data_IF_433341294182
#
_entry.id   IF_433341294182
#
_cell.length_a   1.000
_cell.length_b   1.000
_cell.length_c   1.000
_cell.angle_alpha   90.00
_cell.angle_beta   90.00
_cell.angle_gamma   90.00
#
_symmetry.space_group_name_H-M   'P 1'
#
loop_
_entity.id
_entity.type
_entity.pdbx_description
1 polymer ?
#
# COMPACT_ATOMS: atom_id res chain seq x y z
N UNK A 1 -10.37 -9.82 -28.52
CA UNK A 1 -10.99 -8.81 -27.63
C UNK A 1 -11.35 -9.17 -26.21
N UNK A 2 -10.50 -8.61 -24.82
CA UNK A 2 -11.30 -9.38 -23.31
C UNK A 2 -12.98 -9.46 -23.07
N UNK A 3 -13.08 -10.56 -22.03
CA UNK A 3 -13.76 -10.07 -21.10
C UNK A 3 -14.50 -9.61 -20.53
N UNK A 4 -15.55 -8.64 -20.67
CA UNK A 4 -15.75 -8.35 -18.71
C UNK A 4 -16.70 -9.61 -18.41
N UNK A 5 -16.54 -9.64 -17.09
CA UNK A 5 -17.28 -10.50 -15.98
C UNK A 5 -18.29 -9.66 -15.26
N UNK A 6 -19.03 -10.10 -15.01
CA UNK A 6 -20.35 -9.53 -13.68
C UNK A 6 -19.39 -9.83 -12.41
N UNK A 7 -18.99 -10.54 -12.28
CA UNK A 7 -18.89 -11.37 -10.92
C UNK A 7 -17.81 -12.64 -11.09
N UNK A 8 -17.44 -12.90 -9.62
CA UNK A 8 -16.28 -13.75 -9.31
C UNK A 8 -16.99 -15.23 -9.18
N UNK A 9 -17.66 -16.30 -10.26
CA UNK A 9 -18.14 -17.28 -10.26
C UNK A 9 -16.90 -18.36 -9.84
N UNK A 10 -17.30 -19.51 -9.89
CA UNK A 10 -16.84 -20.90 -9.30
C UNK A 10 -15.23 -21.00 -10.14
N UNK A 11 -16.25 -20.94 -11.83
CA UNK A 11 -14.54 -21.14 -12.48
C UNK A 11 -13.27 -19.90 -12.48
N UNK A 12 -13.46 -19.10 -11.70
CA UNK A 12 -12.84 -17.71 -12.01
C UNK A 12 -12.26 -18.18 -10.33
N UNK A 13 -12.95 -18.64 -9.56
CA UNK A 13 -12.19 -18.55 -7.95
C UNK A 13 -11.24 -19.80 -8.15
N UNK A 14 -11.35 -21.12 -9.02
CA UNK A 14 -10.66 -21.70 -8.99
C UNK A 14 -9.84 -21.70 -10.09
N UNK A 15 -9.67 -20.90 -11.11
CA UNK A 15 -8.44 -20.50 -11.57
C UNK A 15 -7.83 -19.42 -10.57
N UNK A 16 -8.39 -18.50 -9.99
CA UNK A 16 -7.47 -17.85 -8.62
C UNK A 16 -6.67 -18.70 -7.79
N UNK A 17 -7.37 -19.69 -7.42
CA UNK A 17 -6.96 -20.62 -6.50
C UNK A 17 -5.82 -21.44 -6.86
N UNK A 18 -5.88 -21.71 -8.27
CA UNK A 18 -4.72 -22.71 -8.91
C UNK A 18 -3.44 -21.83 -9.35
N UNK A 19 -3.50 -20.59 -9.16
CA UNK A 19 -2.55 -19.71 -9.82
C UNK A 19 -1.31 -20.07 -8.51
N UNK A 20 0.31 -20.10 -8.84
CA UNK A 20 1.27 -20.22 -8.00
C UNK A 20 1.88 -19.04 -8.10
N UNK A 21 1.75 -18.03 -9.02
CA UNK A 21 1.81 -16.35 -8.53
C UNK A 21 0.83 -15.76 -9.06
N UNK A 22 0.82 -14.71 -8.57
CA UNK A 22 -0.30 -13.55 -8.58
C UNK A 22 0.63 -12.41 -8.75
N UNK A 23 0.21 -11.31 -9.32
CA UNK A 23 0.83 -9.56 -9.28
C UNK A 23 -0.26 -8.42 -8.34
N UNK A 24 0.31 -7.70 -7.53
CA UNK A 24 -0.50 -6.87 -6.99
C UNK A 24 0.22 -5.28 -7.54
N UNK A 25 -0.61 -4.98 -8.32
CA UNK A 25 -0.19 -3.15 -8.35
C UNK A 25 -0.86 -2.09 -7.99
N UNK A 26 -0.10 -1.46 -7.82
CA UNK A 26 -1.14 0.29 -6.52
C UNK A 26 -0.31 1.02 -7.81
N UNK A 27 -1.07 2.47 -7.01
CA UNK A 27 -0.57 3.87 -7.57
C UNK A 27 -0.87 4.68 -6.54
N UNK A 28 0.37 5.67 -6.26
CA UNK A 28 -0.15 6.45 -5.21
C UNK A 28 -0.70 8.12 -6.05
N UNK A 29 -1.55 8.93 -4.93
CA UNK A 29 -1.92 10.15 -5.78
C UNK A 29 -1.41 10.95 -6.37
N UNK A 30 -0.06 11.54 -6.04
CA UNK A 30 1.10 12.54 -6.57
C UNK A 30 1.57 11.56 -7.85
N UNK A 31 1.54 12.63 -8.96
CA UNK A 31 2.35 12.13 -10.04
C UNK A 31 3.76 11.80 -10.32
N UNK A 32 4.26 12.23 -9.39
CA UNK A 32 6.02 12.43 -9.13
C UNK A 32 6.16 11.11 -8.33
N UNK A 33 5.15 10.41 -7.68
CA UNK A 33 5.70 8.73 -7.12
C UNK A 33 5.01 8.05 -8.18
N UNK A 34 6.28 6.79 -7.37
CA UNK A 34 6.01 5.97 -8.21
C UNK A 34 4.46 4.33 -8.44
N UNK A 35 4.31 3.99 -9.68
CA UNK A 35 3.56 3.02 -9.26
C UNK A 35 4.33 1.83 -9.31
N UNK A 36 3.81 0.69 -8.00
CA UNK A 36 4.08 -0.33 -7.43
C UNK A 36 3.43 -1.43 -7.98
N UNK A 37 4.72 -2.72 -8.46
CA UNK A 37 4.15 -3.75 -9.02
C UNK A 37 4.88 -4.43 -8.43
N UNK A 38 4.25 -5.59 -8.02
CA UNK A 38 4.81 -6.68 -6.95
C UNK A 38 4.23 -8.23 -6.97
N UNK A 39 5.04 -8.81 -7.09
CA UNK A 39 4.72 -10.34 -7.34
C UNK A 39 4.22 -10.80 -5.70
N UNK A 40 3.44 -11.75 -5.70
CA UNK A 40 3.09 -12.52 -4.34
C UNK A 40 3.14 -14.42 -4.76
N UNK A 41 3.85 -14.71 -4.08
CA UNK A 41 3.63 -15.95 -4.15
C UNK A 41 3.25 -17.11 -3.03
N UNK A 42 2.13 -17.25 -2.61
CA UNK A 42 1.77 -19.03 -1.86
C UNK A 42 1.12 -19.59 -2.16
N UNK A 43 0.51 -20.72 -2.59
CA UNK A 43 -0.50 -21.61 -2.86
C UNK A 43 -1.27 -20.81 -2.49
N UNK A 44 -2.44 -20.31 -2.43
CA UNK A 44 -3.56 -19.79 -1.70
C UNK A 44 -3.47 -18.53 -0.53
N UNK A 45 -2.54 -17.56 -0.35
CA UNK A 45 -2.79 -16.60 -0.05
C UNK A 45 -3.61 -15.94 -0.40
N UNK A 46 -4.43 -15.88 -1.83
CA UNK A 46 -5.21 -15.09 -2.52
C UNK A 46 -6.78 -15.84 -2.22
N UNK A 47 -7.70 -15.71 -1.29
CA UNK A 47 -8.88 -16.11 -1.27
C UNK A 47 -10.26 -15.22 -1.95
N UNK A 48 -10.98 -15.87 -2.64
CA UNK A 48 -12.50 -15.21 -2.99
C UNK A 48 -13.34 -15.55 -1.48
N UNK A 49 -13.84 -14.24 -1.34
CA UNK A 49 -14.88 -13.96 0.23
C UNK A 49 -16.20 -13.76 -0.44
N UNK A 50 -16.55 -13.61 -1.79
CA UNK A 50 -17.51 -13.79 -2.29
C UNK A 50 -17.32 -12.97 -3.73
N UNK A 51 -18.72 -12.51 -4.60
CA UNK A 51 -18.60 -12.39 -5.87
C UNK A 51 -17.94 -11.22 -6.16
N UNK A 52 -17.31 -10.35 -5.58
CA UNK A 52 -16.89 -9.35 -5.80
C UNK A 52 -16.08 -8.70 -4.90
N UNK A 53 -15.54 -9.94 -3.91
CA UNK A 53 -14.74 -9.46 -2.44
C UNK A 53 -13.55 -10.72 -2.71
N UNK A 54 -12.08 -10.15 -2.87
CA UNK A 54 -11.27 -10.98 -2.64
C UNK A 54 -10.14 -10.52 -1.51
N UNK A 55 -9.59 -11.54 -0.67
CA UNK A 55 -8.57 -11.27 0.43
C UNK A 55 -7.30 -11.63 -0.17
N UNK A 56 -5.91 -11.31 0.57
CA UNK A 56 -4.92 -12.24 -0.11
C UNK A 56 -4.03 -11.75 1.66
N UNK A 57 -3.45 -12.50 2.22
CA UNK A 57 -2.41 -12.53 2.74
C UNK A 57 -1.16 -11.18 2.52
N UNK A 58 -0.88 -10.26 3.48
CA UNK A 58 0.24 -9.46 3.31
C UNK A 58 1.48 -10.15 4.66
N UNK A 59 2.11 -10.77 3.63
CA UNK A 59 3.48 -11.09 4.52
C UNK A 59 4.75 -10.71 4.28
N UNK A 60 5.24 -10.47 5.59
CA UNK A 60 6.81 -9.18 5.18
C UNK A 60 7.31 -9.52 4.47
N UNK A 61 8.10 -8.30 3.87
CA UNK A 61 8.75 -8.22 2.60
C UNK A 61 9.31 -6.51 2.90
N UNK A 62 10.86 -6.66 1.46
CA UNK A 62 11.77 -5.23 1.82
C UNK A 62 10.27 -4.10 1.31
N UNK A 63 9.39 -4.28 1.05
CA UNK A 63 8.61 -3.49 0.18
C UNK A 63 7.60 -2.81 1.14
N UNK A 64 7.08 -1.56 1.21
CA UNK A 64 5.60 -1.03 2.09
C UNK A 64 4.82 -0.26 1.10
N UNK A 65 4.71 -0.31 -0.02
CA UNK A 65 4.03 0.80 -1.05
C UNK A 65 2.94 0.21 -1.55
N UNK A 66 2.57 -1.26 -1.30
CA UNK A 66 1.08 -1.48 -1.56
C UNK A 66 0.34 -0.53 0.00
N UNK A 67 1.15 -1.14 0.77
CA UNK A 67 0.65 -0.41 1.95
C UNK A 67 -0.03 0.91 2.10
N UNK A 68 1.47 1.46 1.76
CA UNK A 68 1.06 3.00 1.43
C UNK A 68 0.01 3.47 0.61
N UNK A 69 0.04 3.42 -0.48
CA UNK A 69 -0.78 3.31 -1.47
C UNK A 69 -2.53 3.20 -1.06
N UNK A 70 -2.50 1.87 -0.42
CA UNK A 70 -3.79 1.65 0.19
C UNK A 70 -4.45 2.70 1.22
N UNK A 71 -3.60 3.20 1.91
CA UNK A 71 -3.80 3.80 2.62
C UNK A 71 -3.90 5.24 2.48
N UNK A 72 -3.79 5.47 1.45
CA UNK A 72 -3.18 6.82 0.90
C UNK A 72 -5.09 6.89 -0.20
N UNK A 73 -5.03 5.85 -0.70
CA UNK A 73 -5.93 6.01 -1.70
C UNK A 73 -7.31 4.86 -2.04
N UNK A 74 -6.43 3.31 -1.48
CA UNK A 74 -7.13 2.56 -1.63
C UNK A 74 -6.96 1.84 -3.33
N UNK A 75 -6.82 2.47 -4.10
CA UNK A 75 -6.74 1.99 -4.95
C UNK A 75 -5.76 0.35 -5.64
N UNK A 76 -6.08 -0.40 -5.97
CA UNK A 76 -5.11 -1.72 -5.94
C UNK A 76 -6.08 -2.53 -7.91
N UNK A 77 -4.90 -3.04 -8.06
CA UNK A 77 -5.61 -4.33 -9.12
C UNK A 77 -4.58 -5.21 -8.91
N UNK A 78 -5.52 -6.47 -8.86
CA UNK A 78 -4.50 -8.50 -8.78
C UNK A 78 -4.54 -8.64 -10.49
N UNK A 79 -3.84 -9.40 -10.75
CA UNK A 79 -3.46 -10.08 -11.99
C UNK A 79 -3.46 -11.40 -11.88
N UNK A 80 -3.66 -12.10 -12.70
CA UNK A 80 -3.70 -13.48 -12.73
C UNK A 80 -3.35 -14.22 -13.76
N UNK A 81 -1.72 -14.86 -13.89
CA UNK A 81 -2.09 -15.38 -15.41
C UNK A 81 -1.61 -16.98 -15.68
N UNK A 82 -2.46 -18.02 -16.68
CA UNK A 82 -1.86 -18.97 -16.27
C UNK A 82 -0.62 -18.86 -17.90
N UNK A 83 0.32 -19.80 -16.55
CA UNK A 83 1.33 -19.61 -17.31
C UNK A 83 2.30 -21.23 -17.19
N UNK A 84 1.20 -22.52 -16.78
CA UNK A 84 0.97 -23.64 -17.24
C UNK A 84 0.44 -24.35 -18.55
N UNK A 85 0.51 -25.38 -18.66
CA UNK A 85 -0.60 -26.14 -19.94
C UNK A 85 -1.99 -25.17 -19.51
N UNK A 86 -2.26 -25.25 -20.79
CA UNK A 86 -3.80 -24.91 -20.44
C UNK A 86 -4.11 -23.75 -21.20
N UNK A 87 -5.49 -23.62 -21.29
CA UNK A 87 -5.56 -21.78 -21.60
C UNK A 87 -5.01 -20.90 -21.44
N UNK A 88 -4.50 -19.97 -22.27
CA UNK A 88 -3.90 -18.41 -22.17
C UNK A 88 -4.68 -17.96 -21.80
N UNK A 89 -4.77 -17.76 -20.26
CA UNK A 89 -5.93 -17.10 -19.23
C UNK A 89 -4.76 -15.78 -18.74
N UNK A 90 -5.32 -14.56 -18.78
CA UNK A 90 -5.30 -13.71 -18.16
C UNK A 90 -6.38 -13.06 -17.01
N UNK A 91 -6.43 -12.63 -16.29
CA UNK A 91 -7.63 -12.43 -15.38
C UNK A 91 -7.32 -11.20 -14.53
N UNK A 92 -7.86 -9.86 -14.55
CA UNK A 92 -7.97 -8.58 -13.59
C UNK A 92 -8.34 -8.50 -12.78
N UNK A 93 -8.66 -8.32 -11.29
CA UNK A 93 -9.73 -7.40 -10.55
C UNK A 93 -8.95 -6.22 -10.20
N UNK A 94 -10.22 -5.11 -10.99
CA UNK A 94 -9.96 -3.71 -10.27
C UNK A 94 -10.78 -3.26 -9.38
N UNK A 95 -10.51 -2.80 -8.12
CA UNK A 95 -11.34 -2.36 -7.28
C UNK A 95 -10.13 -1.17 -6.43
N UNK A 96 -10.95 -1.07 -4.71
CA UNK A 96 -10.28 -0.69 -3.80
C UNK A 96 -10.58 -1.69 -2.26
N UNK A 97 -9.35 -1.69 -2.27
CA UNK A 97 -8.34 -2.15 -0.93
C UNK A 97 -8.51 -1.88 0.73
N UNK A 98 -8.92 -2.46 0.79
CA UNK A 98 -8.18 -2.29 2.92
C UNK A 98 -7.31 -2.87 3.52
N UNK A 99 -6.28 -2.25 3.99
CA UNK A 99 -5.35 -2.96 5.10
C UNK A 99 -6.14 -3.61 6.66
N UNK A 100 -5.89 -4.69 6.98
CA UNK A 100 -6.63 -5.36 8.26
C UNK A 100 -5.33 -5.87 8.77
N UNK A 101 -5.51 -5.37 9.43
CA UNK A 101 -3.55 -5.61 10.25
C UNK A 101 -4.00 -7.10 11.12
N UNK A 102 -3.10 -7.96 11.27
CA UNK A 102 -3.24 -9.39 11.57
C UNK A 102 -4.18 -9.29 13.07
N UNK A 103 -3.68 -8.48 13.74
CA UNK A 103 -4.77 -8.71 15.34
C UNK A 103 -6.33 -8.54 15.23
N UNK A 104 -6.64 -7.83 13.86
CA UNK A 104 -7.85 -7.21 13.65
C UNK A 104 -8.61 -8.31 12.01
N UNK A 105 -7.81 -9.23 11.81
CA UNK A 105 -8.45 -10.14 10.66
C UNK A 105 -9.52 -10.74 11.45
N UNK A 106 -10.46 -10.61 10.99
CA UNK A 106 -11.85 -11.65 11.37
C UNK A 106 -11.57 -13.09 11.31
N UNK A 107 -11.79 -14.12 12.44
CA UNK A 107 -11.55 -15.58 12.20
C UNK A 107 -12.18 -16.61 11.65
N UNK A 108 -13.60 -15.99 10.63
CA UNK A 108 -13.62 -17.14 9.74
C UNK A 108 -12.78 -16.40 8.20
N UNK A 109 -12.53 -14.86 8.34
CA UNK A 109 -11.34 -14.76 6.97
C UNK A 109 -9.88 -15.59 7.33
N UNK A 110 -9.60 -15.86 8.79
CA UNK A 110 -8.09 -16.52 8.70
C UNK A 110 -8.39 -17.75 8.67
N UNK A 111 -9.31 -18.31 8.75
CA UNK A 111 -9.64 -19.79 8.81
C UNK A 111 -9.45 -20.71 7.04
N UNK A 112 -9.64 -19.36 6.35
CA UNK A 112 -9.81 -19.13 4.97
C UNK A 112 -8.56 -19.57 4.14
N UNK A 113 -7.43 -18.89 5.13
CA UNK A 113 -6.32 -18.94 4.37
C UNK A 113 -5.00 -20.40 5.06
N UNK A 114 -3.98 -20.91 4.49
CA UNK A 114 -3.20 -22.12 5.32
C UNK A 114 -2.79 -21.27 6.39
N UNK A 115 -2.40 -22.34 7.28
CA UNK A 115 -2.13 -22.21 8.35
C UNK A 115 -0.75 -21.58 8.74
N UNK A 116 0.00 -22.06 7.51
CA UNK A 116 1.43 -21.43 7.76
C UNK A 116 1.61 -20.46 7.30
N UNK A 117 0.96 -20.15 6.59
CA UNK A 117 0.62 -18.52 6.33
C UNK A 117 -0.43 -17.60 7.16
N UNK A 118 -0.77 -17.95 7.98
CA UNK A 118 -1.10 -17.12 9.09
C UNK A 118 -1.06 -17.34 10.64
N UNK A 119 -0.16 -17.96 10.56
CA UNK A 119 1.14 -18.41 11.95
C UNK A 119 2.26 -18.17 11.49
N UNK A 120 2.74 -17.39 9.93
CA UNK A 120 3.63 -16.94 9.91
C UNK A 120 4.29 -15.46 11.09
N UNK A 121 6.01 -15.65 11.43
CA UNK A 121 5.83 -14.60 12.26
C UNK A 121 6.07 -13.26 11.09
N UNK A 122 6.16 -13.47 9.75
CA UNK A 122 6.31 -12.51 8.99
C UNK A 122 4.27 -12.12 8.66
N UNK A 123 3.39 -12.77 9.15
CA UNK A 123 2.01 -11.81 8.78
C UNK A 123 2.08 -11.00 9.51
N UNK A 124 1.45 -9.78 8.25
CA UNK A 124 1.34 -8.64 8.84
C UNK A 124 0.00 -8.31 9.02
N UNK A 125 -0.87 -8.81 8.05
CA UNK A 125 -2.49 -8.86 8.28
C UNK A 125 -2.79 -9.43 6.43
N UNK A 126 -4.35 -8.82 6.27
CA UNK A 126 -5.08 -9.07 4.83
C UNK A 126 -4.79 -7.71 3.90
N UNK A 127 -4.96 -7.25 3.04
CA UNK A 127 -5.53 -6.83 2.02
C UNK A 127 -6.79 -7.36 1.28
N UNK A 128 -7.69 -6.56 1.91
CA UNK A 128 -8.97 -6.93 1.59
C UNK A 128 -9.45 -6.11 0.50
N UNK A 129 -9.90 -6.77 -0.85
CA UNK A 129 -10.34 -5.76 -1.97
C UNK A 129 -11.61 -6.15 -2.22
N UNK A 130 -12.17 -5.01 -2.54
CA UNK A 130 -13.62 -4.28 -3.38
C UNK A 130 -13.42 -4.31 -4.79
N UNK A 131 -13.57 -5.52 -5.48
CA UNK A 131 -13.66 -5.85 -7.04
C UNK A 131 -14.73 -4.65 -7.68
N UNK A 132 -14.22 -3.83 -8.47
CA UNK A 132 -15.46 -2.80 -9.75
C UNK A 132 -15.27 -3.26 -10.93
N UNK A 133 -14.40 -3.81 -11.13
CA UNK A 133 -14.07 -4.33 -12.58
C UNK A 133 -13.40 -5.75 -12.37
N UNK A 134 -14.11 -7.00 -13.18
CA UNK A 134 -13.12 -7.90 -13.64
C UNK A 134 -13.81 -8.06 -15.03
N UNK A 135 -11.95 -8.40 -15.85
CA UNK A 135 -11.59 -8.60 -16.99
C UNK A 135 -10.87 -9.83 -17.00
N UNK A 136 -11.16 -10.21 -18.36
CA UNK A 136 -10.17 -11.81 -18.74
C UNK A 136 -9.73 -11.09 -20.10
N UNK A 137 -8.42 -11.49 -20.79
CA UNK A 137 -7.82 -11.58 -21.69
C UNK A 137 -7.00 -12.66 -21.86
N UNK A 138 -6.87 -12.89 -23.71
CA UNK A 138 -6.09 -14.03 -23.93
C UNK A 138 -4.48 -13.88 -23.85
N UNK A 139 -3.81 -14.78 -23.60
CA UNK A 139 -2.24 -14.40 -23.22
C UNK A 139 -1.25 -15.71 -24.32
N UNK A 140 -1.84 -15.17 -25.72
CA UNK A 140 -1.24 -16.32 -26.65
C UNK A 140 0.21 -16.27 -26.69
N UNK A 141 0.74 -15.16 -26.15
CA UNK A 141 2.32 -15.28 -26.25
C UNK A 141 2.93 -15.40 -25.08
N UNK A 142 2.51 -15.27 -24.06
CA UNK A 142 2.45 -15.81 -22.53
C UNK A 142 3.04 -17.58 -22.94
N UNK A 143 4.68 -17.42 -22.17
CA UNK A 143 5.23 -18.79 -21.90
C UNK A 143 4.40 -19.93 -21.58
N UNK A 144 4.48 -21.23 -21.67
CA UNK A 144 4.35 -22.08 -21.17
C UNK A 144 5.20 -22.62 -19.99
N UNK A 145 5.52 -22.56 -18.47
CA UNK A 145 6.70 -23.29 -17.74
C UNK A 145 6.15 -24.08 -17.02
N UNK A 146 7.17 -24.78 -15.98
CA UNK A 146 7.19 -25.61 -15.47
C UNK A 146 6.99 -25.60 -13.79
N UNK A 147 6.28 -25.38 -13.05
CA UNK A 147 6.39 -25.27 -11.64
C UNK A 147 7.43 -26.46 -11.21
N UNK A 148 8.48 -26.12 -10.50
CA UNK A 148 8.84 -26.80 -9.95
C UNK A 148 9.17 -26.78 -8.30
N UNK A 149 9.06 -25.87 -7.62
CA UNK A 149 8.67 -25.50 -6.30
C UNK A 149 8.47 -24.02 -5.89
N UNK A 150 7.78 -23.78 -4.48
CA UNK A 150 8.44 -22.56 -3.88
C UNK A 150 9.89 -22.33 -2.98
N UNK A 151 9.85 -21.22 -3.00
CA UNK A 151 11.56 -21.01 -2.16
C UNK A 151 10.83 -20.83 -0.69
N UNK A 152 11.67 -21.24 -0.02
CA UNK A 152 11.49 -21.36 1.35
C UNK A 152 12.06 -20.15 2.43
N UNK A 153 12.68 -19.21 1.59
CA UNK A 153 13.63 -18.39 1.91
C UNK A 153 13.05 -17.18 3.00
N UNK A 154 11.80 -16.47 2.62
CA UNK A 154 11.03 -15.87 3.32
C UNK A 154 10.54 -16.40 4.27
N UNK A 155 10.24 -17.70 4.56
CA UNK A 155 9.89 -18.44 6.29
C UNK A 155 10.97 -18.77 6.80
N UNK A 156 12.25 -19.09 6.11
CA UNK A 156 13.32 -19.19 7.18
C UNK A 156 13.60 -18.04 7.59
N UNK A 157 14.00 -16.71 6.96
CA UNK A 157 14.18 -15.53 7.38
C UNK A 157 13.09 -14.99 8.32
N UNK A 158 11.82 -15.26 8.75
CA UNK A 158 11.18 -14.74 9.52
C UNK A 158 11.24 -15.75 10.80
N UNK A 159 11.42 -17.17 10.68
CA UNK A 159 11.69 -18.02 11.87
C UNK A 159 13.09 -17.54 12.29
N UNK A 160 14.02 -17.29 11.50
CA UNK A 160 15.40 -16.66 12.27
C UNK A 160 14.96 -15.67 13.07
N UNK A 161 14.73 -14.76 12.57
CA UNK A 161 14.06 -13.38 13.14
C UNK A 161 13.18 -13.34 14.17
N UNK A 162 12.03 -14.52 14.41
CA UNK A 162 11.23 -14.57 15.74
C UNK A 162 10.50 -13.61 15.54
N UNK A 163 9.19 -13.28 16.46
CA UNK A 163 8.28 -12.39 16.39
C UNK A 163 8.82 -11.15 16.69
N UNK A 164 10.14 -10.85 17.70
CA UNK A 164 9.84 -9.48 17.92
C UNK A 164 10.93 -9.35 17.27
N UNK A 165 12.25 -9.99 16.24
CA UNK A 165 12.28 -9.43 15.07
C UNK A 165 12.09 -8.82 13.82
N UNK A 166 11.14 -9.82 14.00
CA UNK A 166 9.93 -9.30 12.64
C UNK A 166 9.17 -7.84 13.19
N UNK A 167 8.96 -7.60 14.28
CA UNK A 167 8.14 -6.29 14.81
C UNK A 167 9.36 -5.01 14.61
N UNK A 168 10.15 -5.68 14.99
CA UNK A 168 11.33 -4.57 14.83
C UNK A 168 11.83 -3.98 13.54
N UNK A 169 11.45 -5.03 12.91
CA UNK A 169 12.19 -4.96 11.17
C UNK A 169 10.70 -4.19 10.70
N UNK A 170 9.46 -4.65 10.68
CA UNK A 170 8.32 -4.08 9.94
C UNK A 170 8.31 -2.51 10.42
N UNK A 171 8.90 -2.70 11.65
CA UNK A 171 8.41 -0.88 12.15
C UNK A 171 9.62 -0.15 11.64
N UNK A 172 10.80 -0.51 11.37
CA UNK A 172 12.39 0.11 11.07
C UNK A 172 11.95 0.39 9.39
N UNK A 173 11.51 -0.87 8.92
CA UNK A 173 11.85 -1.15 7.11
C UNK A 173 10.70 -0.40 6.26
N UNK A 174 9.24 -0.59 7.26
CA UNK A 174 8.21 -0.85 6.54
C UNK A 174 7.01 0.16 7.26
N UNK A 175 7.58 1.06 7.40
CA UNK A 175 6.89 2.27 7.97
C UNK A 175 6.48 3.41 7.10
N UNK A 176 7.61 3.61 5.68
CA UNK A 176 7.19 4.74 5.05
C UNK A 176 7.63 3.57 3.78
N UNK A 177 7.15 3.85 2.73
CA UNK A 177 7.48 3.51 1.34
C UNK A 177 8.66 3.89 0.43
N UNK A 178 8.89 3.94 -0.49
CA UNK A 178 10.24 4.80 -1.22
C UNK A 178 10.18 6.09 -1.69
N UNK A 179 8.84 6.26 -1.86
CA UNK A 179 8.59 7.61 -2.06
C UNK A 179 8.25 8.07 -0.56
N UNK A 180 8.54 7.73 0.84
CA UNK A 180 8.29 8.91 1.86
C UNK A 180 6.88 8.56 2.40
N UNK A 181 6.25 7.85 1.62
CA UNK A 181 4.50 7.95 1.97
C UNK A 181 4.57 6.97 3.60
N UNK A 182 3.51 7.58 4.08
CA UNK A 182 3.11 6.50 5.53
C UNK A 182 2.68 4.97 5.40
N UNK A 183 3.32 4.35 6.01
CA UNK A 183 2.58 2.78 5.52
C UNK A 183 2.63 1.72 6.77
N UNK A 184 2.48 0.61 6.88
CA UNK A 184 1.62 -0.29 8.04
C UNK A 184 3.01 -0.79 9.04
N UNK A 185 4.18 0.22 8.97
CA UNK A 185 4.53 -0.17 10.34
C UNK A 185 4.46 0.81 11.54
N UNK A 186 3.91 2.00 10.85
CA UNK A 186 3.57 2.95 11.83
C UNK A 186 2.04 2.77 12.15
N UNK A 187 0.88 1.86 11.71
CA UNK A 187 0.24 1.33 12.39
C UNK A 187 -0.49 0.26 13.63
N UNK A 188 1.11 0.04 13.52
CA UNK A 188 1.30 -1.18 14.72
C UNK A 188 1.10 -0.23 16.17
N UNK A 189 -0.09 -1.49 17.04
CA UNK A 189 -0.28 -0.84 18.22
C UNK A 189 0.67 -0.28 18.60
N UNK A 190 1.49 -1.30 19.03
CA UNK A 190 2.46 -1.08 20.27
C UNK A 190 3.79 -0.81 19.76
N UNK A 191 4.24 -0.08 18.45
CA UNK A 191 4.85 0.51 17.78
C UNK A 191 5.49 1.79 18.41
N UNK A 192 6.79 1.79 18.04
CA UNK A 192 7.67 3.15 19.14
C UNK A 192 7.01 4.68 18.23
N UNK A 193 6.60 5.17 19.25
CA UNK A 193 5.24 6.76 19.06
C UNK A 193 5.59 7.90 17.70
N UNK A 194 7.27 7.32 17.97
CA UNK A 194 8.02 8.82 17.58
C UNK A 194 9.17 7.82 16.02
N UNK A 195 8.67 7.17 15.44
CA UNK A 195 9.24 6.99 14.06
C UNK A 195 9.27 7.82 12.73
N UNK A 196 10.15 8.92 12.61
CA UNK A 196 10.39 9.33 11.66
C UNK A 196 11.02 8.77 9.81
N UNK A 197 10.90 9.52 9.46
CA UNK A 197 11.28 9.05 7.43
C UNK A 197 12.78 9.31 7.87
N UNK A 198 13.93 8.54 7.27
CA UNK A 198 15.24 8.36 7.21
C UNK A 198 15.56 8.00 5.88
N UNK A 199 16.08 9.09 4.79
CA UNK A 199 16.70 8.61 3.93
C UNK A 199 18.06 7.80 3.75
N UNK A 200 17.99 6.29 3.30
CA UNK A 200 19.43 5.79 3.28
C UNK A 200 19.20 4.85 2.18
N UNK A 201 20.80 5.03 1.16
CA UNK A 201 20.68 3.78 0.15
C UNK A 201 19.45 3.79 -0.33
N UNK A 202 18.91 4.90 -0.79
CA UNK A 202 18.05 5.25 -1.76
C UNK A 202 16.80 4.75 -1.28
N UNK A 203 16.22 4.41 -0.23
CA UNK A 203 15.12 4.09 0.47
C UNK A 203 15.07 5.48 1.42
N UNK A 204 13.53 5.27 1.90
CA UNK A 204 13.02 5.70 3.40
C UNK A 204 12.56 5.04 4.47
N UNK A 205 13.44 4.84 5.35
CA UNK A 205 13.45 4.05 6.37
C UNK A 205 12.73 4.91 7.80
N UNK A 206 12.28 3.58 8.91
CA UNK A 206 11.62 4.41 10.07
C UNK A 206 12.70 4.43 11.07
N UNK A 207 12.92 5.71 11.10
CA UNK A 207 14.43 5.52 12.63
C UNK A 207 13.46 6.25 13.69
N UNK A 208 13.84 5.75 15.10
CA UNK A 208 13.20 6.67 16.56
C UNK A 208 13.95 8.25 16.20
N UNK A 209 12.97 9.22 16.36
CA UNK A 209 12.68 10.48 16.33
C UNK A 209 13.80 10.72 18.30
N UNK A 210 14.75 11.40 18.06
CA UNK A 210 14.77 11.91 19.79
C UNK A 210 14.07 12.86 19.97
N UNK A 211 13.26 12.83 21.10
CA UNK A 211 12.36 14.09 21.37
C UNK A 211 13.67 14.94 21.97
N UNK A 212 13.40 16.11 21.05
CA UNK A 212 14.09 17.60 21.75
C UNK A 212 13.77 17.70 22.91
N UNK A 213 13.95 17.54 24.19
CA UNK A 213 13.60 18.16 25.24
C UNK A 213 13.42 20.00 24.83
N UNK A 214 12.38 20.28 24.86
CA UNK A 214 12.21 21.92 24.99
C UNK A 214 12.66 22.05 26.48
N UNK A 215 14.28 22.80 26.17
CA UNK A 215 14.38 23.73 27.25
C UNK A 215 13.53 24.97 27.15
N UNK A 216 12.23 25.08 28.14
CA UNK A 216 11.54 25.77 28.49
C UNK A 216 12.56 26.90 29.01
N UNK A 217 13.32 27.62 27.96
CA UNK A 217 13.77 29.24 28.43
C UNK A 217 14.22 29.71 27.36
N UNK A 218 13.19 30.62 26.77
CA UNK A 218 13.42 31.55 26.25
C UNK A 218 14.16 31.59 24.93
N UNK A 219 13.49 31.73 24.13
CA UNK A 219 13.30 32.38 22.83
C UNK A 219 13.07 31.41 21.51
N UNK A 220 11.70 31.99 20.85
CA UNK A 220 11.12 31.51 19.60
C UNK A 220 11.94 30.59 18.58
N UNK A 221 11.52 28.87 18.32
CA UNK A 221 12.13 28.08 17.45
C UNK A 221 11.03 27.83 16.69
N UNK A 222 10.64 28.25 15.34
CA UNK A 222 10.17 27.05 14.21
C UNK A 222 9.86 25.89 14.55
N UNK A 223 8.71 25.44 14.38
CA UNK A 223 8.81 24.14 14.28
C UNK A 223 8.94 23.41 13.22
N UNK A 224 9.94 22.89 12.47
CA UNK A 224 10.00 22.22 11.41
C UNK A 224 9.55 21.65 10.83
N UNK A 225 9.09 22.04 9.55
CA UNK A 225 7.70 21.23 8.86
C UNK A 225 7.32 19.98 8.62
N UNK A 226 8.34 19.36 8.70
CA UNK A 226 8.33 17.99 8.93
C UNK A 226 7.92 17.16 10.13
N UNK A 227 7.63 17.54 11.39
CA UNK A 227 7.37 17.32 12.17
C UNK A 227 5.52 17.58 12.33
N UNK A 228 5.24 18.66 11.89
CA UNK A 228 3.76 18.37 11.63
C UNK A 228 3.07 17.83 10.57
N UNK A 229 3.87 18.09 9.39
CA UNK A 229 3.41 16.72 8.26
C UNK A 229 3.00 15.33 8.72
N UNK A 230 4.12 15.16 9.21
CA UNK A 230 4.20 13.59 10.03
C UNK A 230 2.97 12.87 11.10
N UNK A 231 2.73 14.33 11.95
CA UNK A 231 1.90 13.96 12.80
C UNK A 231 0.66 14.25 12.06
N UNK A 232 0.42 15.26 11.47
CA UNK A 232 -1.16 15.02 10.40
C UNK A 232 -1.47 14.12 9.72
N UNK A 233 0.03 13.57 9.44
CA UNK A 233 -0.43 12.10 8.18
C UNK A 233 -0.92 11.17 9.21
N UNK A 234 -0.39 11.42 10.36
CA UNK A 234 -0.44 9.86 11.79
C UNK A 234 -2.29 9.86 11.83
N UNK A 235 -2.43 11.35 12.05
CA UNK A 235 -3.78 11.33 12.89
C UNK A 235 -4.72 11.33 11.58
N UNK A 236 -4.88 11.54 10.25
CA UNK A 236 -5.18 11.25 9.05
C UNK A 236 -5.60 10.10 9.30
N UNK A 237 -4.44 9.17 9.57
CA UNK A 237 -3.87 7.55 9.50
C UNK A 237 -5.44 7.26 10.33
N UNK A 238 -5.39 7.35 11.58
CA UNK A 238 -5.59 7.06 12.42
C UNK A 238 -7.09 7.44 12.44
N UNK A 239 -7.29 8.74 12.07
CA UNK A 239 -8.82 8.83 11.79
C UNK A 239 -9.48 8.02 10.77
N UNK A 240 -8.88 7.88 9.76
CA UNK A 240 -9.35 6.73 8.63
C UNK A 240 -9.52 5.27 9.16
N UNK A 241 -9.01 5.01 9.97
CA UNK A 241 -9.21 3.70 10.56
C UNK A 241 -10.71 3.56 11.62
N UNK A 242 -10.74 4.63 12.22
CA UNK A 242 -12.14 4.88 13.31
C UNK A 242 -13.36 5.25 12.48
N UNK A 243 -13.25 5.97 11.09
CA UNK A 243 -14.51 5.94 10.89
C UNK A 243 -14.95 5.24 9.76
N UNK A 244 -15.84 4.19 9.32
CA UNK A 244 -16.20 3.69 8.55
C UNK A 244 -16.91 2.37 9.28
N UNK A 245 -17.71 2.23 10.05
CA UNK A 245 -18.90 0.71 10.20
C UNK A 245 -20.00 0.96 9.03
N UNK A 246 -20.44 -0.21 8.49
CA UNK A 246 -21.22 -0.15 7.44
C UNK A 246 -22.50 1.03 7.52
N UNK A 247 -22.99 1.69 6.93
CA UNK A 247 -24.15 2.47 7.45
C UNK A 247 -24.13 3.59 7.03
N UNK A 248 -25.60 4.26 5.81
CA UNK A 248 -26.07 5.42 5.20
C UNK A 248 -25.05 6.21 3.83
N UNK A 249 -25.67 5.62 2.96
CA UNK A 249 -25.34 6.48 1.88
C UNK A 249 -26.49 7.40 2.01
N UNK A 250 -26.19 8.89 1.87
CA UNK A 250 -26.54 10.38 1.40
C UNK A 250 -25.85 11.44 2.64
N UNK A 251 -25.20 12.00 1.74
CA UNK A 251 -24.94 13.59 2.03
C UNK A 251 -23.45 14.09 1.30
N UNK A 252 -23.07 14.52 0.24
CA UNK A 252 -22.74 15.82 -0.81
C UNK A 252 -22.58 17.05 0.22
N UNK A 253 -21.43 17.19 1.30
CA UNK A 253 -21.81 18.75 2.08
C UNK A 253 -20.01 19.24 1.13
N UNK A 254 -20.53 20.13 -0.03
CA UNK A 254 -19.38 20.87 -0.25
C UNK A 254 -18.65 22.17 0.61
N UNK A 255 -17.18 22.60 0.55
CA UNK A 255 -16.72 23.21 1.14
C UNK A 255 -16.49 24.59 -0.24
N UNK A 256 -17.53 25.20 -0.09
CA UNK A 256 -17.23 27.22 -1.12
C UNK A 256 -16.10 27.51 -0.98
N UNK A 257 -14.92 28.22 -1.50
CA UNK A 257 -13.55 28.61 -1.16
C UNK A 257 -13.90 29.57 -2.13
N UNK A 258 -14.14 30.91 -1.92
CA UNK A 258 -14.37 32.67 -2.69
C UNK A 258 -12.93 33.16 -3.27
N UNK A 259 -12.97 33.28 -4.70
CA UNK A 259 -11.95 34.19 -5.58
C UNK A 259 -10.75 34.99 -4.80
N UNK A 260 -11.43 35.47 -3.61
CA UNK A 260 -10.70 36.48 -2.48
C UNK A 260 -9.44 36.49 -2.24
N UNK A 261 -9.55 34.73 -1.97
CA UNK A 261 -8.70 33.73 -0.83
C UNK A 261 -7.33 33.21 -1.47
N UNK A 262 -8.08 33.42 -2.72
CA UNK A 262 -6.44 32.92 -4.21
C UNK A 262 -5.48 34.28 -4.10
N UNK A 263 -6.26 35.15 -4.42
CA UNK A 263 -5.38 36.59 -4.40
C UNK A 263 -4.04 36.56 -3.36
N UNK A 264 -4.80 36.53 -1.96
CA UNK A 264 -4.05 37.06 -0.77
C UNK A 264 -2.52 35.82 -1.14
N UNK A 265 -3.05 35.01 -1.01
CA UNK A 265 -2.11 33.67 -0.98
C UNK A 265 -0.93 33.65 -2.19
N UNK A 266 -1.17 34.48 -3.44
CA UNK A 266 -0.43 35.03 -4.38
C UNK A 266 0.67 36.25 -3.93
N UNK A 267 -0.18 37.02 -3.80
CA UNK A 267 0.59 38.08 -3.13
C UNK A 267 1.68 37.69 -2.12
N UNK A 268 1.08 37.25 -1.03
CA UNK A 268 2.16 36.52 -0.04
C UNK A 268 3.44 35.85 -0.65
N UNK A 269 3.61 35.06 -1.81
CA UNK A 269 4.62 34.49 -2.70
C UNK A 269 5.70 35.71 -2.89
N UNK A 270 4.82 36.59 -3.58
CA UNK A 270 5.57 37.39 -4.35
C UNK A 270 6.35 38.77 -2.78
N UNK A 271 5.92 38.56 -1.56
CA UNK A 271 6.61 39.69 -0.70
C UNK A 271 7.70 38.56 0.29
N UNK A 272 7.92 37.55 -0.03
CA UNK A 272 8.98 36.70 0.55
C UNK A 272 10.03 36.52 -0.71
N UNK A 273 10.58 36.95 -1.80
CA UNK A 273 11.38 37.37 -2.43
C UNK A 273 12.56 36.18 -2.84
N UNK A 274 11.82 35.06 -3.21
CA UNK A 274 12.39 33.49 -3.62
C UNK A 274 12.49 33.66 -5.22
N UNK A 275 13.19 34.53 -5.48
CA UNK A 275 13.44 34.63 -7.02
C UNK A 275 14.59 33.43 -7.16
N UNK A 276 14.67 32.53 -7.74
CA UNK A 276 15.74 32.30 -8.44
C UNK A 276 15.47 31.81 -9.52
N UNK A 277 16.15 32.53 -10.74
CA UNK A 277 16.53 33.37 -11.91
C UNK A 277 16.66 32.17 -12.22
N UNK A 278 16.07 32.08 -13.98
CA UNK A 278 16.69 31.59 -15.23
C UNK A 278 17.98 31.54 -15.84
N UNK A 279 18.30 30.55 -16.54
CA UNK A 279 18.47 30.53 -18.11
C UNK A 279 19.47 29.20 -18.31
N UNK A 280 18.57 28.33 -19.37
CA UNK A 280 19.39 27.55 -20.21
C UNK A 280 18.35 27.82 -22.08
N UNK A 281 19.03 28.13 -23.14
CA UNK A 281 18.39 28.06 -23.89
C UNK A 281 17.77 26.55 -24.82
N UNK A 282 16.80 26.80 -25.25
CA UNK A 282 16.06 25.55 -25.98
C UNK A 282 16.86 25.86 -27.32
N UNK A 283 17.55 24.27 -27.92
CA UNK A 283 18.37 24.79 -29.17
C UNK A 283 16.68 24.23 -30.28
N UNK A 284 16.62 25.14 -30.91
CA UNK A 284 15.58 25.08 -32.40
C UNK A 284 15.43 24.14 -33.25
N UNK A 285 14.46 22.99 -33.44
CA UNK A 285 14.54 22.65 -35.16
C UNK A 285 15.43 22.18 -35.02
N UNK A 286 15.18 20.39 -35.98
CA UNK A 286 15.40 19.78 -37.04
C UNK A 286 14.90 18.56 -36.60
#
# INVERSE_FOLDING_TARGET
MGKLLNEIGDKEAAFIASQKVFFVATAPLDAEHHVSVSPKSPGNSCIVLGPHTVAYADLTGSGAETAAHVLQNGRMTLMFCNLEKGPPKIMRLFGQAKLILAKNVPPETLSKFPKDVTESHGFRGVFQLQVSRITTSCGYSLPVMDFQKYRQTLEEYCQNKGSDGMFDYVTLRNSFSIDGLPSVGLLRPDGPANIGPVAEDGYILGKPIREVKSNSNGAGTTKTPDSIMVQQAMAQARQMHQTKAPGDNNSIGGINLSLTSLTALMAAIFALGIWVGANTPLPSAF
#
